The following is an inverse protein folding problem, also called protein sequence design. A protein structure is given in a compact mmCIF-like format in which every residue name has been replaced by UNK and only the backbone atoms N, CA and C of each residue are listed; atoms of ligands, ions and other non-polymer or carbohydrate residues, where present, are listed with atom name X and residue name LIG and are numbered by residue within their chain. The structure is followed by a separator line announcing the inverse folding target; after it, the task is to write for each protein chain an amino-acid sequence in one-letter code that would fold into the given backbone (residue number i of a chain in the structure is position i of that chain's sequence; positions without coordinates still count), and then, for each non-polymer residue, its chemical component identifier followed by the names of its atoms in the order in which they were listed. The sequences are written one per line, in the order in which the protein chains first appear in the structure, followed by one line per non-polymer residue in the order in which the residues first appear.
data_IF_215196795588
#
_entry.id   IF_215196795588
#
_cell.length_a   1.000
_cell.length_b   1.000
_cell.length_c   1.000
_cell.angle_alpha   90.00
_cell.angle_beta   90.00
_cell.angle_gamma   90.00
#
_symmetry.space_group_name_H-M   'P 1'
#
loop_
_entity.id
_entity.type
_entity.pdbx_description
1 polymer ?
#
# COMPACT_ATOMS: atom_id res chain seq x y z
N UNK A 1 18.07 8.64 2.48
CA UNK A 1 16.74 9.83 2.44
C UNK A 1 15.59 9.76 1.76
N UNK A 2 14.54 10.20 2.11
CA UNK A 2 13.12 10.15 1.39
C UNK A 2 13.15 11.35 1.07
N UNK A 3 14.11 12.29 1.03
CA UNK A 3 14.03 14.02 0.47
C UNK A 3 14.10 13.49 -1.27
N UNK A 4 13.35 13.43 -2.31
CA UNK A 4 13.44 14.06 -3.67
C UNK A 4 12.37 12.63 -4.22
N UNK A 5 11.71 11.79 -3.48
CA UNK A 5 10.40 10.92 -3.89
C UNK A 5 9.40 11.21 -3.60
N UNK A 6 8.86 12.35 -4.19
CA UNK A 6 7.28 12.36 -4.76
C UNK A 6 6.75 11.45 -5.50
N UNK A 7 5.63 11.04 -4.89
CA UNK A 7 4.85 10.17 -5.95
C UNK A 7 4.36 11.29 -7.04
N UNK A 8 4.03 10.87 -8.71
CA UNK A 8 3.08 11.90 -9.25
C UNK A 8 1.68 11.27 -9.46
N UNK A 9 1.98 9.64 -9.22
CA UNK A 9 0.80 9.22 -9.48
C UNK A 9 0.48 7.92 -9.11
N UNK A 10 -0.33 7.45 -7.95
CA UNK A 10 -0.27 6.22 -7.52
C UNK A 10 -1.92 5.59 -8.20
N UNK A 11 -1.75 4.47 -8.60
CA UNK A 11 -2.80 3.85 -9.19
C UNK A 11 -3.05 2.31 -8.07
N UNK A 12 -4.52 2.08 -7.97
CA UNK A 12 -4.79 0.82 -6.87
C UNK A 12 -5.35 -0.31 -7.83
N UNK A 13 -4.83 -1.46 -8.06
CA UNK A 13 -5.50 -2.47 -8.81
C UNK A 13 -6.23 -3.23 -8.29
N UNK A 14 -6.25 -3.73 -7.08
CA UNK A 14 -6.81 -4.94 -6.16
C UNK A 14 -7.16 -4.54 -4.93
N UNK A 15 -8.09 -4.61 -3.99
CA UNK A 15 -8.20 -4.73 -2.81
C UNK A 15 -9.07 -5.75 -1.96
N UNK A 16 -8.22 -6.75 -1.52
CA UNK A 16 -9.15 -8.03 -0.79
C UNK A 16 -9.08 -7.61 0.72
N UNK A 17 -10.02 -8.34 1.22
CA UNK A 17 -10.10 -8.03 2.73
C UNK A 17 -10.76 -9.46 3.25
N UNK A 18 -10.27 -9.85 4.05
CA UNK A 18 -10.85 -11.35 4.75
C UNK A 18 -10.31 -11.19 6.07
N UNK A 19 -11.75 -11.13 7.02
CA UNK A 19 -11.23 -11.24 8.85
C UNK A 19 -10.88 -9.79 9.32
N UNK A 20 -9.85 -9.97 9.82
CA UNK A 20 -8.97 -8.95 10.48
C UNK A 20 -7.80 -8.27 9.58
N UNK A 21 -7.81 -9.01 7.90
CA UNK A 21 -6.58 -8.02 6.95
C UNK A 21 -7.12 -7.86 5.93
N UNK A 22 -6.56 -6.98 5.24
CA UNK A 22 -6.61 -6.09 4.02
C UNK A 22 -5.46 -6.59 3.30
N UNK A 23 -5.46 -6.36 2.06
CA UNK A 23 -4.43 -6.18 0.86
C UNK A 23 -5.04 -5.50 0.14
N UNK A 24 -3.94 -4.66 -0.85
CA UNK A 24 -3.62 -3.87 -1.33
C UNK A 24 -2.81 -3.69 -2.58
N UNK A 25 -2.91 -3.75 -4.11
CA UNK A 25 -2.02 -3.59 -4.64
C UNK A 25 -1.60 -2.50 -5.62
N UNK A 26 -0.79 -2.19 -6.37
CA UNK A 26 -0.83 -1.27 -7.14
C UNK A 26 0.26 -0.75 -7.67
N UNK A 27 0.57 0.27 -8.14
CA UNK A 27 1.74 1.14 -8.65
C UNK A 27 2.06 2.85 -8.23
N UNK A 28 3.82 2.85 -8.50
CA UNK A 28 3.77 4.44 -8.40
C UNK A 28 4.68 4.51 -9.27
N UNK A 29 4.03 5.89 -9.82
CA UNK A 29 4.90 7.11 -10.56
C UNK A 29 5.62 8.12 -9.97
N UNK A 30 6.78 7.68 -9.54
CA UNK A 30 7.41 9.23 -9.20
C UNK A 30 7.61 10.46 -10.36
N UNK A 31 7.79 11.44 -9.34
CA UNK A 31 8.18 12.75 -10.39
C UNK A 31 9.34 12.23 -11.12
N UNK A 32 10.27 11.91 -10.98
CA UNK A 32 11.52 11.65 -11.31
C UNK A 32 11.69 10.89 -12.54
N UNK A 33 10.28 10.20 -12.41
CA UNK A 33 10.08 9.18 -13.61
C UNK A 33 10.08 7.49 -13.53
N UNK A 34 10.68 7.01 -11.91
CA UNK A 34 10.69 5.78 -11.83
C UNK A 34 9.65 5.17 -11.81
N UNK A 35 9.29 3.97 -11.58
CA UNK A 35 8.40 3.15 -11.34
C UNK A 35 8.27 2.34 -10.15
N UNK A 36 7.20 2.15 -9.47
CA UNK A 36 7.21 1.00 -8.14
C UNK A 36 5.99 0.23 -8.56
N UNK A 37 5.92 -1.22 -8.20
CA UNK A 37 4.71 -2.12 -7.67
C UNK A 37 5.14 -2.07 -6.71
N UNK A 38 3.91 -1.71 -5.78
CA UNK A 38 3.64 -2.40 -4.32
C UNK A 38 2.65 -3.57 -4.04
N UNK A 39 2.84 -4.11 -3.00
CA UNK A 39 1.67 -4.85 -2.07
C UNK A 39 1.61 -4.15 -1.07
N UNK A 40 0.78 -3.42 -0.27
CA UNK A 40 0.63 -3.39 1.12
C UNK A 40 -0.94 -4.05 1.94
N UNK A 41 -0.29 -4.65 2.78
CA UNK A 41 -1.33 -5.71 4.18
C UNK A 41 -1.43 -5.22 5.23
N UNK A 42 -2.51 -5.06 5.65
CA UNK A 42 -3.05 -4.28 6.81
C UNK A 42 -3.63 -5.70 7.48
N UNK A 43 -3.40 -5.25 9.02
CA UNK A 43 -4.17 -5.92 9.91
C UNK A 43 -4.78 -5.02 10.72
N UNK A 44 -5.65 -5.22 11.08
CA UNK A 44 -6.60 -5.01 11.88
C UNK A 44 -6.32 -5.12 13.06
N UNK A 45 -7.14 -4.49 14.24
CA UNK A 45 -6.77 -4.57 16.13
C UNK A 45 -8.42 -5.62 16.05
N UNK A 46 -9.40 -6.25 15.26
CA UNK A 46 -10.67 -6.73 15.19
C UNK A 46 -11.39 -6.04 14.07
N UNK A 47 -12.31 -7.62 13.68
CA UNK A 47 -13.19 -7.75 12.34
C UNK A 47 -14.04 -6.85 12.36
N UNK A 48 -14.55 -5.86 13.06
CA UNK A 48 -15.49 -5.19 13.45
C UNK A 48 -15.25 -3.66 12.39
N UNK A 49 -16.86 -3.31 11.87
CA UNK A 49 -16.34 -2.37 11.24
C UNK A 49 -15.82 -0.91 11.81
N UNK A 50 -14.68 -0.03 11.53
CA UNK A 50 -14.07 0.65 12.09
C UNK A 50 -13.16 0.52 13.09
N UNK A 51 -12.33 -0.78 13.05
CA UNK A 51 -11.37 -1.34 14.09
C UNK A 51 -10.28 -0.63 13.20
N UNK A 52 -9.30 -0.01 14.40
CA UNK A 52 -7.79 0.43 13.78
C UNK A 52 -7.13 -0.08 13.23
N UNK A 53 -6.20 0.31 12.38
CA UNK A 53 -4.99 -0.51 12.14
C UNK A 53 -3.99 -1.04 13.00
N UNK A 54 -3.75 -2.06 12.86
CA UNK A 54 -2.68 -2.43 14.39
C UNK A 54 -1.45 -2.52 13.49
N UNK A 55 -1.01 -3.10 12.56
CA UNK A 55 0.33 -3.57 12.01
C UNK A 55 -0.36 -3.02 10.29
N UNK A 56 1.10 -2.30 9.86
CA UNK A 56 1.00 -2.20 8.10
C UNK A 56 2.06 -2.70 7.80
N UNK A 57 2.43 -3.87 6.53
CA UNK A 57 3.44 -4.78 5.85
C UNK A 57 3.35 -4.09 4.54
N UNK A 58 4.27 -3.40 3.96
CA UNK A 58 4.67 -3.28 2.62
C UNK A 58 5.67 -3.70 1.53
N UNK A 59 5.60 -4.77 0.53
CA UNK A 59 6.37 -5.00 -0.15
C UNK A 59 6.43 -3.95 -1.34
N UNK A 60 7.85 -3.75 -1.63
CA UNK A 60 7.96 -2.30 -2.99
C UNK A 60 8.65 -3.56 -4.19
N UNK A 61 8.92 -3.42 -5.16
CA UNK A 61 9.78 -4.25 -6.11
C UNK A 61 9.84 -2.19 -7.01
N UNK A 62 11.24 -2.36 -7.61
CA UNK A 62 10.72 -1.39 -8.35
C UNK A 62 11.36 -1.79 -10.00
N UNK A 63 10.53 -0.87 -10.99
CA UNK A 63 10.63 -1.65 -12.19
C UNK A 63 11.50 -1.26 -13.37
#
# INVERSE_FOLDING_TARGET
SMAGKKARKVVFDTFITHGRTAAINGSYEMESGSMFRFCDVYEFAGASTDSPISLYTSYVIRI
#
